data_IF_832462858117
#
_entry.id   IF_832462858117
#
_cell.length_a   1.000
_cell.length_b   1.000
_cell.length_c   1.000
_cell.angle_alpha   90.00
_cell.angle_beta   90.00
_cell.angle_gamma   90.00
#
_symmetry.space_group_name_H-M   'P 1'
#
loop_
_entity.id
_entity.type
_entity.pdbx_description
1 polymer ?
#
# COMPACT_ATOMS: atom_id res chain seq x y z
N UNK A 1 2.27 -2.08 -5.24
CA UNK A 1 2.02 -3.61 -5.30
C UNK A 1 3.46 -4.09 -4.22
N UNK A 2 3.26 -5.02 -3.38
CA UNK A 2 4.28 -5.67 -2.41
C UNK A 2 4.84 -4.06 -1.86
N UNK A 3 4.41 -3.51 -0.89
CA UNK A 3 4.75 -2.19 -0.36
C UNK A 3 6.21 -2.55 0.94
N UNK A 4 6.02 -4.18 1.13
CA UNK A 4 6.97 -4.89 2.01
C UNK A 4 6.64 -4.09 2.98
N UNK A 5 8.11 -3.55 4.11
CA UNK A 5 7.26 -2.76 5.58
C UNK A 5 7.48 -1.59 5.16
N UNK A 6 6.55 -0.77 4.15
CA UNK A 6 6.07 0.42 4.22
C UNK A 6 6.90 1.76 3.88
N UNK A 7 8.48 1.78 3.62
CA UNK A 7 9.12 2.91 3.85
C UNK A 7 8.77 3.73 2.70
N UNK A 8 8.60 3.13 1.59
CA UNK A 8 8.21 4.14 -0.16
C UNK A 8 6.95 4.22 0.31
N UNK A 9 5.52 3.89 0.61
CA UNK A 9 4.16 3.87 0.46
C UNK A 9 4.17 5.25 1.42
N UNK A 10 4.72 5.21 2.59
CA UNK A 10 4.43 6.23 3.51
C UNK A 10 4.92 7.78 2.66
N UNK A 11 6.18 7.43 1.72
CA UNK A 11 6.42 8.34 0.89
C UNK A 11 5.54 9.42 0.07
N UNK A 12 4.91 7.94 -0.69
CA UNK A 12 3.97 8.34 -1.42
C UNK A 12 2.68 8.93 -0.91
N UNK A 13 2.44 8.58 0.24
CA UNK A 13 1.10 9.21 0.54
C UNK A 13 0.97 10.87 0.84
N UNK A 14 2.41 11.31 0.89
CA UNK A 14 2.66 12.69 1.12
C UNK A 14 2.81 13.36 -0.30
N UNK A 15 2.66 12.57 -1.39
CA UNK A 15 2.84 13.28 -3.02
C UNK A 15 1.72 12.98 -3.55
N UNK A 16 0.87 11.94 -3.20
CA UNK A 16 -0.76 11.22 -3.84
C UNK A 16 -1.50 11.73 -3.61
N UNK A 17 -2.76 11.84 -3.86
CA UNK A 17 -3.92 12.52 -3.31
C UNK A 17 -4.33 11.32 -2.41
N UNK A 18 -4.39 10.04 -3.18
CA UNK A 18 -4.83 8.67 -2.54
C UNK A 18 -3.68 7.30 -2.64
N UNK A 19 -3.24 6.41 -1.76
CA UNK A 19 -2.20 5.31 -2.26
C UNK A 19 -3.22 4.24 -1.60
N UNK A 20 -3.14 3.07 -2.38
CA UNK A 20 -3.29 1.85 -2.21
C UNK A 20 -2.61 0.95 -2.29
N UNK A 21 -2.07 0.28 -1.10
CA UNK A 21 -1.26 -0.50 -0.84
C UNK A 21 -1.44 -2.46 -0.94
N UNK A 22 -1.52 -2.86 -1.79
CA UNK A 22 -1.48 -4.10 -1.87
C UNK A 22 -0.23 -5.13 -1.54
N UNK A 23 -0.82 -6.41 -0.37
CA UNK A 23 0.33 -6.88 -0.17
C UNK A 23 -0.38 -8.44 0.31
N UNK A 24 0.57 -9.59 -0.42
CA UNK A 24 -0.46 -10.77 0.23
C UNK A 24 -0.04 -11.42 1.25
N UNK A 25 1.31 -10.81 1.93
CA UNK A 25 1.15 -11.03 3.15
C UNK A 25 0.79 -10.39 4.78
N UNK A 26 -0.41 -11.30 4.99
CA UNK A 26 -0.81 -10.47 6.13
C UNK A 26 -0.42 -9.89 7.39
N UNK A 27 1.00 -10.28 7.66
CA UNK A 27 1.82 -9.84 9.16
C UNK A 27 2.32 -8.52 8.02
N UNK A 28 3.08 -8.61 7.12
CA UNK A 28 3.79 -7.04 6.14
C UNK A 28 2.55 -6.06 6.11
N UNK A 29 1.10 -6.64 5.51
CA UNK A 29 0.33 -5.42 5.77
C UNK A 29 -0.12 -5.04 6.82
N UNK A 30 -0.19 -5.20 8.21
CA UNK A 30 -0.66 -4.54 9.56
C UNK A 30 0.46 -4.16 9.86
N UNK A 31 2.09 -4.50 9.24
CA UNK A 31 2.62 -3.14 9.82
C UNK A 31 3.02 -2.10 9.13
N UNK A 32 2.64 -2.38 7.40
CA UNK A 32 2.58 -0.77 6.96
C UNK A 32 1.29 -0.10 7.36
N UNK A 33 0.29 -0.99 7.77
CA UNK A 33 -0.89 -0.02 8.01
C UNK A 33 -0.68 0.81 9.39
N UNK A 34 -0.42 0.02 10.37
CA UNK A 34 0.65 0.52 11.65
C UNK A 34 1.30 1.79 11.73
N UNK A 35 2.06 1.67 10.51
CA UNK A 35 3.37 2.62 10.09
C UNK A 35 2.66 3.82 9.17
N UNK A 36 1.70 3.75 8.89
CA UNK A 36 0.81 4.36 7.69
C UNK A 36 0.26 5.34 9.11
N UNK A 37 -0.16 4.92 10.33
CA UNK A 37 -1.38 5.45 11.13
C UNK A 37 -0.28 6.73 12.37
N UNK A 38 0.72 5.57 12.27
CA UNK A 38 1.39 6.40 13.10
C UNK A 38 2.60 7.32 12.60
N UNK A 39 2.15 7.56 11.12
CA UNK A 39 2.66 8.90 10.68
C UNK A 39 1.23 9.84 10.30
N UNK A 40 0.37 9.82 10.93
CA UNK A 40 -0.95 10.20 10.10
C UNK A 40 -1.31 10.42 9.03
N UNK A 41 -0.76 9.37 8.14
CA UNK A 41 -1.57 9.38 6.47
C UNK A 41 -2.89 9.04 6.58
N UNK A 42 -3.88 9.49 6.46
CA UNK A 42 -5.40 9.20 6.48
C UNK A 42 -5.70 8.88 5.02
N UNK A 43 -4.70 9.39 4.07
CA UNK A 43 -5.02 8.95 2.33
C UNK A 43 -4.65 7.86 2.20
N UNK A 44 -4.13 6.94 2.87
CA UNK A 44 -3.83 5.60 2.90
C UNK A 44 -4.30 4.17 3.11
N UNK A 45 -4.64 3.07 1.89
CA UNK A 45 -5.31 1.79 2.46
C UNK A 45 -4.54 0.93 2.04
N UNK A 46 -4.53 0.31 3.03
CA UNK A 46 -3.75 -1.19 2.73
C UNK A 46 -4.90 -2.46 2.17
N UNK A 47 -5.03 -3.06 1.22
CA UNK A 47 -5.42 -4.41 1.22
C UNK A 47 -4.64 -5.06 0.68
N UNK A 48 -5.00 -6.73 1.72
CA UNK A 48 -4.93 -7.95 1.54
C UNK A 48 -5.04 -9.01 0.71
N UNK A 49 -4.06 -9.33 -0.46
CA UNK A 49 -3.96 -10.31 -1.21
C UNK A 49 -3.76 -10.04 -2.64
N UNK A 50 -3.96 -11.09 -3.35
CA UNK A 50 -3.06 -11.55 -4.65
C UNK A 50 -3.94 -10.59 -5.99
N UNK A 51 -2.85 -9.81 -6.12
CA UNK A 51 -3.20 -8.52 -7.24
C UNK A 51 -3.78 -8.86 -8.32
N UNK A 52 -3.35 -10.30 -8.84
CA UNK A 52 -3.84 -11.07 -10.26
C UNK A 52 -5.80 -11.39 -9.45
N UNK A 53 -5.91 -11.99 -8.60
CA UNK A 53 -7.11 -12.73 -8.62
C UNK A 53 -7.87 -11.20 -7.55
N UNK A 54 -7.56 -9.64 -7.47
CA UNK A 54 -8.36 -8.97 -6.56
C UNK A 54 -8.72 -7.91 -8.31
N UNK A 55 -9.80 -7.06 -8.15
CA UNK A 55 -10.42 -6.06 -8.70
C UNK A 55 -9.43 -4.77 -8.78
N UNK A 56 -8.54 -4.10 -9.36
CA UNK A 56 -7.92 -3.42 -9.28
C UNK A 56 -8.53 -1.96 -9.45
N UNK A 57 -8.94 -1.03 -7.89
CA UNK A 57 -9.28 0.15 -8.40
C UNK A 57 -8.70 1.61 -8.93
N UNK A 58 -9.27 2.16 -10.25
CA UNK A 58 -8.78 2.88 -10.85
C UNK A 58 -7.79 3.55 -10.04
N UNK A 59 -6.31 3.80 -10.49
CA UNK A 59 -5.00 4.37 -10.36
C UNK A 59 -4.53 5.11 -11.55
N UNK A 60 -3.89 6.36 -11.52
CA UNK A 60 -3.02 6.83 -11.77
C UNK A 60 -1.73 6.61 -12.45
N UNK A 61 -1.04 5.98 -11.23
CA UNK A 61 0.33 5.43 -11.47
C UNK A 61 -0.12 4.19 -10.60
N UNK A 62 0.96 3.38 -11.35
CA UNK A 62 1.73 2.03 -10.38
C UNK A 62 2.91 2.16 -9.87
N UNK A 63 3.31 1.71 -8.51
CA UNK A 63 4.91 1.24 -8.43
C UNK A 63 4.40 -0.36 -8.18
N UNK A 64 5.51 -1.06 -8.17
CA UNK A 64 5.84 -2.37 -7.75
C UNK A 64 6.80 -3.07 -7.77
N UNK A 65 7.18 -3.51 -6.60
CA UNK A 65 8.51 -4.43 -6.35
C UNK A 65 7.96 -6.00 -6.76
N UNK A 66 8.05 -6.68 -7.03
CA UNK A 66 7.10 -7.99 -7.63
C UNK A 66 8.34 -8.57 -7.15
N UNK A 67 8.43 -9.88 -7.09
CA UNK A 67 9.41 -11.03 -7.54
C UNK A 67 9.21 -11.66 -8.46
#
# INVERSE_FOLDING_TARGET
MGPGTGNMTVKLGELANHVVAMEVNEGLAKEVERRAEMKGASNMEVVTGDFKRLALPRFDVVIANLP
#
